data_IF_474384050331
#
_entry.id   IF_474384050331
#
_cell.length_a   1.000
_cell.length_b   1.000
_cell.length_c   1.000
_cell.angle_alpha   90.00
_cell.angle_beta   90.00
_cell.angle_gamma   90.00
#
_symmetry.space_group_name_H-M   'P 1'
#
loop_
_entity.id
_entity.type
_entity.pdbx_description
1 polymer ?
#
# COMPACT_ATOMS: atom_id res chain seq x y z
N UNK A 1 1.94 -17.78 8.85
CA UNK A 1 2.56 -17.18 10.60
C UNK A 1 2.87 -15.96 10.90
N UNK A 2 2.50 -15.94 11.63
CA UNK A 2 1.84 -14.30 12.33
C UNK A 2 3.53 -14.12 13.39
N UNK A 3 4.15 -13.40 12.80
CA UNK A 3 5.59 -12.69 13.55
C UNK A 3 6.25 -11.42 13.09
N UNK A 4 5.67 -10.39 12.54
CA UNK A 4 6.28 -9.50 12.58
C UNK A 4 5.85 -8.17 13.35
N UNK A 5 4.49 -7.94 14.51
CA UNK A 5 3.79 -7.31 15.20
C UNK A 5 4.16 -7.32 16.80
N UNK A 6 5.70 -7.57 17.18
CA UNK A 6 5.63 -7.57 18.67
C UNK A 6 7.05 -7.41 19.01
N UNK A 7 7.34 -5.70 18.44
CA UNK A 7 8.83 -4.96 18.83
C UNK A 7 9.20 -3.62 18.95
N UNK A 8 7.40 -3.17 19.19
CA UNK A 8 7.66 -1.76 20.17
C UNK A 8 6.76 -1.81 21.24
N UNK A 9 6.80 -2.90 21.88
CA UNK A 9 6.10 -2.84 23.33
C UNK A 9 7.23 -3.02 24.70
N UNK A 10 8.27 -2.67 24.52
CA UNK A 10 9.31 -3.28 25.74
C UNK A 10 9.94 -1.97 25.96
N UNK A 11 9.51 -0.87 26.06
CA UNK A 11 10.29 0.29 26.83
C UNK A 11 9.12 1.40 27.33
N UNK A 12 8.45 0.90 28.47
CA UNK A 12 8.29 1.52 29.78
C UNK A 12 7.46 0.72 30.86
N UNK A 13 8.54 -0.01 31.61
CA UNK A 13 8.95 -0.06 32.93
C UNK A 13 9.30 0.78 33.67
N UNK A 14 7.75 0.98 34.76
CA UNK A 14 7.50 2.44 35.81
C UNK A 14 8.74 1.99 36.96
N UNK A 15 9.53 2.50 37.19
CA UNK A 15 10.63 3.11 38.13
C UNK A 15 9.47 2.87 39.27
N UNK A 16 9.35 2.13 40.24
CA UNK A 16 8.64 2.05 41.51
C UNK A 16 9.73 2.85 42.54
N UNK A 17 9.85 4.17 42.67
CA UNK A 17 10.72 4.23 43.73
C UNK A 17 9.49 4.48 45.15
N UNK A 18 10.14 3.60 46.20
CA UNK A 18 9.23 3.41 47.54
C UNK A 18 10.22 4.61 48.26
N UNK A 19 9.64 5.22 48.71
CA UNK A 19 9.88 6.19 49.67
C UNK A 19 8.36 5.95 50.71
N UNK A 20 8.79 5.56 51.73
CA UNK A 20 8.14 5.58 53.13
C UNK A 20 8.35 6.68 53.81
N UNK A 21 7.41 7.56 54.19
CA UNK A 21 7.47 8.66 55.36
C UNK A 21 6.08 8.94 55.82
N UNK A 22 5.88 8.86 57.12
CA UNK A 22 4.98 9.03 58.16
C UNK A 22 3.84 10.05 57.57
N UNK A 23 2.54 9.24 58.16
CA UNK A 23 1.57 9.98 58.42
C UNK A 23 1.26 11.12 58.73
N UNK A 24 1.07 12.33 57.57
CA UNK A 24 0.17 13.50 57.56
C UNK A 24 -0.15 13.54 55.65
N UNK A 25 -0.19 12.66 55.23
CA UNK A 25 -0.46 12.40 54.00
C UNK A 25 -1.73 11.78 53.08
N UNK A 26 -2.45 10.78 54.12
CA UNK A 26 -3.47 10.16 53.77
C UNK A 26 -4.57 10.62 52.82
N UNK A 27 -5.06 12.31 52.55
CA UNK A 27 -5.81 12.82 52.01
C UNK A 27 -5.07 13.87 50.69
N UNK A 28 -3.41 13.42 50.88
CA UNK A 28 -2.96 13.91 49.48
C UNK A 28 -2.57 12.75 48.57
N UNK A 29 -2.53 11.74 48.91
CA UNK A 29 -2.22 10.82 48.47
C UNK A 29 -3.61 9.85 47.51
N UNK A 30 -4.60 9.80 48.24
CA UNK A 30 -5.97 9.84 47.60
C UNK A 30 -6.10 10.58 46.50
N UNK A 31 -6.09 12.00 46.87
CA UNK A 31 -6.33 13.57 45.57
C UNK A 31 -4.80 13.14 44.13
N UNK A 32 -4.01 12.55 44.72
CA UNK A 32 -2.94 12.39 43.79
C UNK A 32 -3.49 11.48 43.05
N UNK A 33 -3.92 9.88 43.64
CA UNK A 33 -3.93 8.48 42.84
C UNK A 33 -4.85 9.06 42.16
N UNK A 34 -6.13 9.99 42.70
CA UNK A 34 -7.71 9.90 41.40
C UNK A 34 -6.96 10.92 40.71
N UNK A 35 -6.63 11.95 40.67
CA UNK A 35 -5.61 12.48 39.60
C UNK A 35 -5.01 12.10 38.18
N UNK A 36 -3.87 10.88 39.21
CA UNK A 36 -3.07 10.12 38.10
C UNK A 36 -4.14 9.06 37.30
N UNK A 37 -5.05 8.98 37.67
CA UNK A 37 -6.47 7.56 37.51
C UNK A 37 -6.90 8.52 36.24
N UNK A 38 -7.55 9.86 36.69
CA UNK A 38 -8.20 10.64 35.54
C UNK A 38 -7.52 10.93 34.05
N UNK A 39 -5.71 10.87 34.26
CA UNK A 39 -5.34 11.33 33.38
C UNK A 39 -4.84 10.47 32.69
N UNK A 40 -4.72 8.89 33.65
CA UNK A 40 -4.25 7.44 32.43
C UNK A 40 -5.94 7.60 31.47
N UNK A 41 -6.78 7.78 31.86
CA UNK A 41 -8.05 8.08 31.25
C UNK A 41 -8.03 8.35 30.29
N UNK A 42 -8.07 9.47 30.61
CA UNK A 42 -7.41 10.50 29.35
C UNK A 42 -6.95 10.18 28.02
N UNK A 43 -5.50 9.89 28.42
CA UNK A 43 -4.36 9.30 27.89
C UNK A 43 -4.84 8.29 26.94
N UNK A 44 -5.58 7.52 27.65
CA UNK A 44 -6.32 5.80 27.06
C UNK A 44 -7.32 6.30 26.17
N UNK A 45 -8.22 7.76 26.19
CA UNK A 45 -9.49 7.66 25.74
C UNK A 45 -8.78 8.42 24.17
N UNK A 46 -7.40 9.61 24.67
CA UNK A 46 -7.38 9.84 22.96
C UNK A 46 -5.87 9.37 22.07
N UNK A 47 -5.53 8.48 22.71
CA UNK A 47 -4.64 7.00 21.88
C UNK A 47 -5.84 6.45 21.18
N UNK A 48 -6.80 5.79 21.77
CA UNK A 48 -7.75 5.14 20.67
C UNK A 48 -8.10 5.95 19.92
N UNK A 49 -8.89 7.35 20.20
CA UNK A 49 -9.34 8.19 18.98
C UNK A 49 -8.08 8.50 17.93
N UNK A 50 -7.00 8.81 18.52
CA UNK A 50 -5.93 8.84 17.49
C UNK A 50 -5.66 8.18 17.18
N UNK A 51 -5.67 6.56 17.11
CA UNK A 51 -5.79 5.13 16.44
C UNK A 51 -7.02 5.50 15.12
N UNK A 52 -7.86 5.19 15.87
CA UNK A 52 -9.21 5.28 15.14
C UNK A 52 -8.64 6.37 13.64
N UNK A 53 -8.49 7.51 14.34
CA UNK A 53 -8.04 8.43 12.96
C UNK A 53 -6.72 8.31 12.13
N UNK A 54 -6.26 7.36 12.54
CA UNK A 54 -4.71 6.79 12.25
C UNK A 54 -5.37 5.80 10.96
N UNK A 55 -6.56 4.79 11.03
CA UNK A 55 -6.94 3.92 10.61
C UNK A 55 -8.03 4.63 9.35
N UNK A 56 -8.51 5.56 9.54
CA UNK A 56 -9.17 6.20 9.00
C UNK A 56 -9.11 7.20 7.72
N UNK A 57 -7.14 7.62 7.93
CA UNK A 57 -6.55 8.14 7.20
C UNK A 57 -6.06 7.37 6.28
N UNK A 58 -5.38 6.00 6.67
CA UNK A 58 -4.80 4.61 6.01
C UNK A 58 -5.90 3.99 5.00
N UNK A 59 -7.28 4.16 5.50
CA UNK A 59 -8.17 3.81 4.70
C UNK A 59 -8.74 4.71 3.38
N UNK A 60 -8.81 5.72 3.98
CA UNK A 60 -8.93 6.93 2.58
C UNK A 60 -7.84 7.33 1.71
N UNK A 61 -6.77 6.78 2.37
CA UNK A 61 -5.62 6.92 0.97
C UNK A 61 -5.28 5.53 0.22
N UNK A 62 -5.71 4.19 1.32
CA UNK A 62 -5.89 3.29 0.06
C UNK A 62 -7.00 3.15 -0.96
N UNK A 63 -7.88 4.24 -0.72
CA UNK A 63 -9.41 4.07 -1.63
C UNK A 63 -9.10 5.44 -2.93
N UNK A 64 -7.69 5.90 -2.83
CA UNK A 64 -7.30 7.40 -3.63
C UNK A 64 -7.02 6.34 -4.76
N UNK A 65 -5.97 5.18 -4.80
CA UNK A 65 -5.44 4.91 -5.77
C UNK A 65 -5.99 3.97 -6.50
N UNK A 66 -6.31 4.48 -7.69
CA UNK A 66 -6.98 3.61 -8.59
C UNK A 66 -6.39 2.05 -8.83
N UNK A 67 -7.62 1.39 -9.07
CA UNK A 67 -6.86 -0.33 -9.45
C UNK A 67 -6.56 -0.58 -10.31
N UNK A 68 -7.04 0.44 -11.47
CA UNK A 68 -6.63 0.09 -12.73
C UNK A 68 -5.96 1.54 -13.15
N UNK A 69 -4.93 1.71 -14.22
CA UNK A 69 -4.32 3.19 -15.03
C UNK A 69 -4.06 2.40 -15.95
N UNK A 70 -4.35 3.81 -16.78
CA UNK A 70 -3.95 3.67 -18.22
C UNK A 70 -2.64 4.59 -18.62
N UNK A 71 -1.62 4.06 -19.41
CA UNK A 71 -0.13 4.52 -19.55
C UNK A 71 -0.40 4.83 -20.83
N UNK A 72 -0.32 6.23 -21.67
CA UNK A 72 0.15 6.15 -22.72
C UNK A 72 1.43 5.43 -23.61
N UNK A 73 1.37 5.07 -24.79
CA UNK A 73 2.71 4.84 -25.49
C UNK A 73 2.70 6.29 -26.58
N UNK A 74 4.06 6.35 -27.54
CA UNK A 74 4.15 7.34 -28.23
C UNK A 74 3.36 6.90 -29.02
N UNK A 75 2.86 5.66 -29.42
CA UNK A 75 1.70 5.47 -30.72
C UNK A 75 0.43 5.52 -30.35
N UNK A 76 -0.17 6.74 -31.43
CA UNK A 76 -1.57 7.48 -30.85
C UNK A 76 -2.63 6.28 -30.40
N UNK A 77 -2.72 5.38 -31.12
CA UNK A 77 -3.70 4.56 -30.99
C UNK A 77 -4.08 3.54 -30.18
N UNK A 78 -2.44 3.27 -29.24
CA UNK A 78 -2.30 2.17 -28.14
C UNK A 78 -2.15 2.91 -26.90
N UNK A 79 -2.54 1.99 -25.25
CA UNK A 79 -2.43 2.54 -24.44
C UNK A 79 -2.08 0.83 -23.74
N UNK A 80 -1.36 1.30 -22.47
CA UNK A 80 -1.49 0.09 -22.04
C UNK A 80 -2.11 0.36 -20.19
N UNK A 81 -3.21 -0.87 -20.04
CA UNK A 81 -3.45 -0.53 -19.04
C UNK A 81 -2.99 -1.62 -18.10
N UNK A 82 -2.67 -1.18 -16.84
CA UNK A 82 -2.14 -1.76 -15.64
C UNK A 82 -3.00 -1.97 -14.64
N UNK A 83 -3.26 -3.55 -14.12
CA UNK A 83 -4.06 -3.71 -12.57
C UNK A 83 -2.82 -3.36 -11.79
N UNK A 84 -3.18 -2.03 -11.17
CA UNK A 84 -1.96 -1.46 -10.15
C UNK A 84 -1.98 -2.92 -9.14
N UNK A 85 -3.36 -4.15 -8.55
CA UNK A 85 -2.88 -4.38 -7.25
C UNK A 85 -2.30 -5.87 -7.61
N UNK A 86 -2.17 -6.18 -9.05
CA UNK A 86 -1.93 -7.41 -9.52
C UNK A 86 -0.55 -7.55 -10.01
N UNK A 87 -0.49 -6.52 -10.88
CA UNK A 87 0.32 -6.31 -12.02
C UNK A 87 0.39 -7.02 -13.47
N UNK A 88 -1.15 -7.38 -13.77
CA UNK A 88 -1.29 -7.58 -15.07
C UNK A 88 -1.67 -6.65 -16.13
N UNK A 89 -1.23 -7.09 -17.54
CA UNK A 89 -1.24 -6.05 -18.44
C UNK A 89 -2.15 -6.33 -19.36
N UNK A 90 -2.28 -5.39 -19.97
CA UNK A 90 -3.37 -4.95 -21.28
C UNK A 90 -2.87 -4.28 -22.23
N UNK A 91 -2.92 -4.44 -23.34
CA UNK A 91 -2.60 -3.45 -24.48
C UNK A 91 -4.12 -2.94 -24.95
N UNK A 92 -4.14 -1.73 -25.13
CA UNK A 92 -5.90 -1.08 -25.39
C UNK A 92 -5.48 -0.53 -26.68
N UNK A 93 -6.37 -0.41 -27.87
CA UNK A 93 -6.46 -0.26 -29.21
C UNK A 93 -7.77 0.44 -28.85
N UNK A 94 -7.57 1.90 -29.33
CA UNK A 94 -8.82 2.72 -29.54
C UNK A 94 -8.85 3.29 -30.81
N UNK A 95 -9.67 3.38 -31.35
CA UNK A 95 -10.17 3.77 -32.66
C UNK A 95 -11.66 5.59 -33.08
N UNK A 96 -10.68 6.91 -33.81
CA UNK A 96 -11.33 7.71 -33.85
C UNK A 96 -12.53 7.22 -34.88
N UNK A 97 -12.88 6.80 -35.69
CA UNK A 97 -13.88 6.43 -36.37
C UNK A 97 -14.97 5.58 -36.54
N UNK A 98 -14.90 4.12 -35.65
CA UNK A 98 -16.19 3.84 -35.50
C UNK A 98 -16.09 2.20 -35.17
N UNK A 99 -15.46 2.18 -33.58
CA UNK A 99 -15.63 0.96 -33.03
C UNK A 99 -14.96 -0.36 -33.31
N UNK A 100 -14.87 -0.22 -34.95
CA UNK A 100 -14.86 -2.48 -35.60
C UNK A 100 -13.10 -2.86 -35.20
N UNK A 101 -12.37 -1.69 -34.62
CA UNK A 101 -11.02 -2.01 -34.55
C UNK A 101 -10.47 -2.20 -33.16
N UNK A 102 -11.27 -0.97 -32.24
CA UNK A 102 -10.94 -1.60 -30.94
C UNK A 102 -11.04 -2.39 -29.95
N UNK A 103 -10.08 -2.96 -29.32
CA UNK A 103 -9.66 -3.93 -28.43
C UNK A 103 -8.68 -4.28 -26.90
N UNK A 104 -8.85 -4.51 -26.19
CA UNK A 104 -8.21 -5.07 -25.33
C UNK A 104 -7.95 -6.38 -25.53
N UNK A 105 -6.41 -6.74 -24.91
CA UNK A 105 -5.75 -7.45 -25.49
C UNK A 105 -4.74 -7.72 -24.35
N UNK A 106 -4.41 -8.89 -23.73
CA UNK A 106 -3.75 -9.75 -22.75
C UNK A 106 -2.10 -9.18 -23.59
N UNK A 107 -1.24 -8.53 -22.79
CA UNK A 107 0.17 -8.47 -22.81
C UNK A 107 0.69 -9.36 -21.48
N UNK A 108 0.25 -9.87 -20.47
CA UNK A 108 0.11 -10.84 -19.60
C UNK A 108 -0.84 -10.44 -18.50
N UNK A 109 -1.34 -11.54 -18.49
CA UNK A 109 -2.90 -11.78 -17.32
C UNK A 109 -2.04 -12.52 -16.22
N UNK A 110 -1.31 -12.65 -16.06
CA UNK A 110 -1.08 -13.73 -14.69
C UNK A 110 -0.75 -12.68 -13.56
N UNK A 111 -1.22 -12.90 -12.40
CA UNK A 111 -1.10 -12.36 -11.23
C UNK A 111 0.80 -12.57 -10.47
N UNK A 112 1.07 -10.88 -10.57
CA UNK A 112 2.52 -11.75 -9.83
C UNK A 112 2.43 -11.64 -8.13
N UNK A 113 1.34 -11.86 -7.97
CA UNK A 113 1.46 -11.88 -6.51
C UNK A 113 1.31 -13.25 -5.74
N UNK A 114 1.88 -13.96 -4.77
CA UNK A 114 1.55 -15.19 -4.24
C UNK A 114 0.81 -14.99 -3.23
N UNK A 115 0.17 -16.72 -3.31
CA UNK A 115 -0.98 -16.63 -2.56
C UNK A 115 -1.47 -16.30 -0.95
N UNK A 116 -0.01 -15.80 -0.41
CA UNK A 116 0.16 -15.24 0.49
C UNK A 116 0.47 -13.68 0.89
N UNK A 117 -0.44 -12.93 -0.71
CA UNK A 117 0.20 -11.35 -0.43
C UNK A 117 -1.18 -10.67 -0.30
N UNK A 118 -0.91 -9.88 0.27
CA UNK A 118 -2.63 -8.83 0.00
C UNK A 118 -2.83 -8.16 -1.18
N UNK A 119 -3.74 -8.05 -1.53
CA UNK A 119 -4.21 -7.79 -2.89
C UNK A 119 -4.84 -6.28 -2.28
N UNK A 120 -4.26 -5.49 -2.73
CA UNK A 120 -4.07 -3.57 -2.45
C UNK A 120 -3.98 -3.06 -3.82
N UNK A 121 -4.74 -2.22 -4.13
CA UNK A 121 -4.08 -1.06 -5.61
C UNK A 121 -2.66 -0.20 -4.95
N UNK A 122 -1.91 -0.12 -6.27
CA UNK A 122 -0.94 0.85 -6.29
C UNK A 122 0.57 0.09 -5.81
N UNK A 123 -0.04 -1.16 -5.67
CA UNK A 123 1.09 -2.19 -5.71
C UNK A 123 2.51 -1.63 -6.57
N UNK A 124 1.84 -2.23 -7.68
CA UNK A 124 2.14 -2.43 -8.92
C UNK A 124 2.49 -1.11 -9.53
N UNK A 125 3.85 -0.41 -10.24
CA UNK A 125 3.63 0.72 -11.33
C UNK A 125 4.47 0.51 -12.44
N UNK A 126 4.23 1.44 -13.51
CA UNK A 126 4.93 1.08 -15.19
C UNK A 126 5.69 2.45 -15.17
N UNK A 127 6.34 2.38 -15.84
CA UNK A 127 7.36 3.25 -16.56
C UNK A 127 7.74 3.66 -17.49
N UNK A 128 7.65 4.36 -18.35
CA UNK A 128 7.87 4.04 -19.75
C UNK A 128 9.67 4.19 -20.04
N UNK A 129 10.11 3.77 -21.24
CA UNK A 129 11.67 3.64 -21.18
C UNK A 129 11.65 4.29 -22.95
N UNK A 130 13.03 4.80 -23.09
CA UNK A 130 13.12 5.62 -24.16
C UNK A 130 12.69 4.78 -25.87
N UNK A 131 12.41 3.21 -25.12
CA UNK A 131 11.80 2.81 -26.60
C UNK A 131 10.38 2.52 -26.22
N UNK A 132 10.04 3.06 -27.27
CA UNK A 132 8.13 3.00 -28.07
C UNK A 132 7.37 1.70 -26.95
N UNK A 133 8.26 0.37 -27.28
CA UNK A 133 7.46 -0.33 -27.26
C UNK A 133 7.78 -1.24 -25.84
N UNK A 134 8.49 -0.50 -25.19
CA UNK A 134 9.15 -1.19 -24.34
C UNK A 134 8.94 -0.73 -22.49
N UNK A 135 8.02 -1.25 -21.41
CA UNK A 135 8.29 -0.40 -20.43
C UNK A 135 9.12 -1.12 -18.90
N UNK A 136 8.76 -0.84 -17.99
CA UNK A 136 9.34 -1.47 -16.90
C UNK A 136 8.65 -1.29 -15.88
N UNK A 137 8.12 -2.31 -15.54
CA UNK A 137 7.08 -2.22 -14.34
C UNK A 137 7.47 -3.10 -13.30
N UNK A 138 7.24 -2.03 -11.82
CA UNK A 138 8.40 -2.68 -10.52
C UNK A 138 6.82 -2.79 -9.46
N UNK A 139 7.19 -3.69 -8.53
CA UNK A 139 6.36 -4.18 -7.71
C UNK A 139 7.24 -3.27 -6.50
N UNK A 140 6.66 -2.36 -6.07
CA UNK A 140 7.04 -1.44 -5.38
C UNK A 140 7.27 -1.50 -3.45
N UNK A 141 6.71 -2.95 -3.45
CA UNK A 141 6.67 -3.85 -2.33
C UNK A 141 7.67 -4.08 -1.99
N UNK A 142 8.17 -5.10 -3.09
CA UNK A 142 9.01 -6.22 -2.91
C UNK A 142 10.78 -5.41 -4.25
N UNK A 143 10.39 -4.47 -4.41
CA UNK A 143 11.55 -4.11 -5.65
C UNK A 143 11.76 -4.74 -6.97
N UNK A 144 10.84 -5.74 -7.30
CA UNK A 144 11.24 -6.39 -8.19
C UNK A 144 10.50 -5.85 -9.28
N UNK A 145 11.69 -5.63 -10.87
CA UNK A 145 11.81 -5.51 -11.85
C UNK A 145 11.34 -6.03 -12.82
N UNK A 146 10.15 -5.47 -13.87
CA UNK A 146 10.18 -6.60 -14.89
C UNK A 146 10.11 -5.86 -16.09
N UNK A 147 10.59 -6.52 -17.18
CA UNK A 147 10.71 -5.59 -18.47
C UNK A 147 9.01 -6.07 -19.32
N UNK A 148 8.58 -5.32 -19.74
CA UNK A 148 7.04 -5.16 -20.19
C UNK A 148 7.76 -4.74 -22.01
N UNK A 149 7.03 -5.79 -22.85
CA UNK A 149 7.13 -5.63 -23.89
C UNK A 149 5.22 -5.83 -24.87
N UNK A 150 4.95 -4.30 -24.88
CA UNK A 150 3.84 -4.45 -25.79
C UNK A 150 4.01 -4.42 -27.52
N UNK A 151 3.09 -4.96 -28.42
CA UNK A 151 3.65 -5.17 -30.13
C UNK A 151 2.00 -5.57 -30.73
N UNK A 152 1.68 -5.27 -31.84
CA UNK A 152 0.66 -5.67 -32.85
C UNK A 152 0.98 -7.02 -32.64
N UNK A 153 2.01 -7.41 -32.82
CA UNK A 153 2.38 -9.06 -32.84
C UNK A 153 2.09 -9.79 -31.53
N UNK A 154 1.25 -10.69 -31.56
CA UNK A 154 0.88 -11.48 -30.47
C UNK A 154 2.25 -12.01 -29.84
N UNK A 155 2.88 -12.95 -30.26
CA UNK A 155 4.09 -13.15 -30.22
C UNK A 155 5.36 -12.54 -29.85
N UNK A 156 5.16 -11.11 -29.91
CA UNK A 156 6.07 -10.31 -29.12
C UNK A 156 5.91 -9.25 -28.17
N UNK A 157 4.48 -9.98 -27.35
CA UNK A 157 4.16 -9.12 -26.35
C UNK A 157 4.41 -10.23 -24.86
N UNK A 158 5.19 -9.81 -24.08
CA UNK A 158 6.04 -10.11 -22.96
C UNK A 158 5.75 -9.46 -21.65
N UNK A 159 6.17 -9.97 -20.46
CA UNK A 159 6.59 -9.30 -19.22
C UNK A 159 7.28 -10.52 -18.46
N UNK A 160 8.66 -10.23 -18.65
CA UNK A 160 10.10 -10.94 -18.11
C UNK A 160 10.40 -10.28 -16.90
N UNK A 161 10.82 -10.64 -15.60
CA UNK A 161 11.29 -10.14 -14.40
C UNK A 161 12.71 -10.12 -15.04
N UNK A 162 13.33 -9.11 -14.32
CA UNK A 162 14.70 -8.69 -14.45
C UNK A 162 15.57 -9.05 -13.44
N UNK A 163 16.57 -9.96 -13.55
CA UNK A 163 17.55 -9.90 -12.45
C UNK A 163 19.15 -9.33 -11.95
#
# INVERSE_FOLDING_TARGET
MKKVLLFFLSLLLPVCVFAQTNSRSESKGVILSQRDSLLFDYIQQRDSIMLEHIHFIALQSAMTVPRYKIYKTENTYYLIELDTATGALWQVQYEMNNNSDAMKVAINETSLLYSWDEIHSGRFELYPTNNMYTFILVDTEKGYTYQVQWSTNPKQRFRMRIY
#
